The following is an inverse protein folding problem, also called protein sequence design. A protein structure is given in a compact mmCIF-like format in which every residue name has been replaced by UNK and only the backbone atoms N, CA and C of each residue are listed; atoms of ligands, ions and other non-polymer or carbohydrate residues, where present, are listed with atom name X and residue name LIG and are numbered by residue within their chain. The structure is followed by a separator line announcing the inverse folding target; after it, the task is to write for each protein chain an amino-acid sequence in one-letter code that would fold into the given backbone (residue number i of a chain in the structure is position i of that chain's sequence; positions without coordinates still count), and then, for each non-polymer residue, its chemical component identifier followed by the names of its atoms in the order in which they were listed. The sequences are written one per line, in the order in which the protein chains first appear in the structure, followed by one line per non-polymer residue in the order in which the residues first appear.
data_IF_686232505895
#
_entry.id   IF_686232505895
#
_cell.length_a   1.000
_cell.length_b   1.000
_cell.length_c   1.000
_cell.angle_alpha   90.00
_cell.angle_beta   90.00
_cell.angle_gamma   90.00
#
_symmetry.space_group_name_H-M   'P 1'
#
loop_
_entity.id
_entity.type
_entity.pdbx_description
1 polymer ?
#
# COMPACT_ATOMS: atom_id res chain seq x y z
N UNK A 1 -10.38 -27.08 -10.23
CA UNK A 1 -11.43 -25.59 -10.94
C UNK A 1 -11.06 -24.83 -10.17
N UNK A 2 -11.43 -23.39 -10.68
CA UNK A 2 -10.75 -21.99 -10.03
C UNK A 2 -12.02 -21.88 -9.83
N UNK A 3 -12.16 -21.64 -8.30
CA UNK A 3 -12.79 -20.68 -7.65
C UNK A 3 -13.20 -19.27 -8.18
N UNK A 4 -14.82 -19.03 -7.94
CA UNK A 4 -15.57 -17.84 -8.52
C UNK A 4 -15.44 -16.90 -7.26
N UNK A 5 -14.65 -17.17 -6.55
CA UNK A 5 -13.99 -16.55 -5.02
C UNK A 5 -13.38 -15.23 -5.70
N UNK A 6 -13.60 -13.98 -5.75
CA UNK A 6 -12.81 -12.76 -5.92
C UNK A 6 -11.64 -12.91 -4.93
N UNK A 7 -10.07 -12.83 -5.62
CA UNK A 7 -9.13 -13.10 -5.12
C UNK A 7 -8.49 -11.52 -5.09
N UNK A 8 -8.86 -10.70 -3.93
CA UNK A 8 -8.27 -9.49 -3.97
C UNK A 8 -6.72 -9.55 -3.38
N UNK A 9 -5.80 -8.82 -3.44
CA UNK A 9 -4.16 -8.50 -3.22
C UNK A 9 -4.21 -7.00 -2.57
N UNK A 10 -4.14 -7.19 -1.43
CA UNK A 10 -4.04 -5.59 -0.59
C UNK A 10 -2.32 -5.08 -1.01
N UNK A 11 -2.02 -4.51 -1.16
CA UNK A 11 -0.80 -3.64 -1.54
C UNK A 11 -0.16 -2.66 -1.16
N UNK A 12 0.89 -1.89 -0.18
CA UNK A 12 0.86 -0.76 0.28
C UNK A 12 1.99 -0.27 -0.86
N UNK A 13 2.31 0.98 -0.75
CA UNK A 13 2.95 1.59 -1.65
C UNK A 13 4.34 1.70 -0.84
N UNK A 14 4.50 2.68 0.36
CA UNK A 14 5.68 3.51 0.81
C UNK A 14 6.67 2.37 0.96
N UNK A 15 8.13 1.76 0.76
CA UNK A 15 8.95 0.75 0.90
C UNK A 15 8.38 -0.75 0.53
N UNK A 16 7.12 -0.84 -0.35
CA UNK A 16 6.79 -2.17 -0.77
C UNK A 16 7.12 -1.88 -1.89
N UNK A 17 6.15 -1.03 -2.56
CA UNK A 17 6.44 -0.78 -4.55
C UNK A 17 7.05 0.36 -4.54
N UNK A 18 7.41 1.63 -3.63
CA UNK A 18 7.88 2.75 -4.12
C UNK A 18 9.23 3.08 -3.03
N UNK A 19 10.40 3.22 -3.70
CA UNK A 19 11.81 3.42 -2.42
C UNK A 19 11.61 4.84 -2.32
N UNK A 20 11.43 4.96 -0.93
CA UNK A 20 11.39 5.81 -0.25
C UNK A 20 12.32 7.08 0.17
N UNK A 21 13.64 6.31 0.21
CA UNK A 21 14.49 6.78 0.91
C UNK A 21 15.13 7.85 0.43
N UNK A 22 15.25 8.73 -0.55
CA UNK A 22 15.58 9.82 -0.87
C UNK A 22 14.74 10.98 -0.18
N UNK A 23 13.55 10.77 0.39
CA UNK A 23 12.74 12.18 0.76
C UNK A 23 11.83 11.02 2.30
N UNK A 24 13.50 10.47 3.29
CA UNK A 24 12.93 10.15 4.33
C UNK A 24 13.16 11.18 5.25
N UNK A 25 14.21 11.93 5.02
CA UNK A 25 14.74 12.75 5.88
C UNK A 25 13.60 14.24 6.18
N UNK A 26 12.77 14.32 4.60
CA UNK A 26 11.32 15.55 5.14
C UNK A 26 10.37 14.05 6.41
N UNK A 27 10.76 12.98 6.64
CA UNK A 27 9.45 12.82 7.69
C UNK A 27 10.27 12.61 8.99
N UNK A 28 11.34 12.33 8.78
CA UNK A 28 12.19 12.57 10.36
C UNK A 28 12.54 14.11 10.67
N UNK A 29 11.97 15.32 9.91
CA UNK A 29 12.27 16.65 10.11
C UNK A 29 10.88 16.96 10.31
N UNK A 30 9.97 16.00 10.51
CA UNK A 30 8.16 16.53 10.61
C UNK A 30 7.18 17.12 9.65
N UNK A 31 7.89 17.26 8.58
CA UNK A 31 7.43 18.01 7.44
C UNK A 31 6.61 16.60 6.38
N UNK A 32 5.58 16.71 6.89
CA UNK A 32 4.52 15.07 6.39
C UNK A 32 4.99 16.08 4.72
N UNK A 33 4.36 17.19 4.55
CA UNK A 33 4.12 17.51 3.14
C UNK A 33 4.61 17.71 2.09
N UNK A 34 6.36 17.86 2.52
CA UNK A 34 7.06 17.56 1.52
C UNK A 34 7.51 16.47 1.17
N UNK A 35 6.93 15.23 2.39
CA UNK A 35 7.53 14.33 2.34
C UNK A 35 6.82 13.31 1.36
N UNK A 36 5.10 13.59 1.48
CA UNK A 36 4.07 13.11 0.30
C UNK A 36 4.45 13.67 -1.17
N UNK A 37 5.16 15.33 -1.02
CA UNK A 37 5.24 15.63 -2.36
C UNK A 37 6.01 15.67 -3.07
N UNK A 38 7.38 14.86 -2.30
CA UNK A 38 8.36 14.38 -3.26
C UNK A 38 7.83 13.09 -3.93
N UNK A 39 7.03 12.43 -3.76
CA UNK A 39 6.44 10.68 -3.59
C UNK A 39 6.64 10.60 -4.96
N UNK A 40 6.26 11.35 -5.74
CA UNK A 40 6.21 11.73 -7.34
C UNK A 40 7.57 11.06 -8.08
N UNK A 41 8.60 11.50 -7.23
CA UNK A 41 10.34 11.37 -7.58
C UNK A 41 10.31 10.06 -7.08
N UNK A 42 9.78 9.20 -6.43
CA UNK A 42 10.11 7.76 -6.23
C UNK A 42 10.73 6.77 -6.93
N UNK A 43 11.73 5.92 -6.82
CA UNK A 43 12.24 4.53 -7.91
C UNK A 43 11.48 3.80 -7.80
N UNK A 44 10.89 2.58 -8.47
CA UNK A 44 10.08 1.45 -8.14
C UNK A 44 10.90 0.41 -7.97
N UNK A 45 10.61 -0.40 -6.74
CA UNK A 45 11.46 -1.71 -5.77
C UNK A 45 10.85 -2.38 -7.18
N UNK A 46 11.54 -2.89 -8.24
CA UNK A 46 11.08 -3.55 -9.19
C UNK A 46 10.93 -4.94 -9.00
N UNK A 47 11.39 -5.73 -7.93
CA UNK A 47 11.09 -7.24 -7.31
C UNK A 47 9.77 -6.90 -7.31
N UNK A 48 9.13 -6.08 -6.38
CA UNK A 48 7.56 -6.38 -5.69
C UNK A 48 6.50 -5.47 -7.02
N UNK A 49 7.44 -4.81 -7.36
CA UNK A 49 6.21 -3.88 -9.09
C UNK A 49 6.21 -5.33 -9.83
N UNK A 50 7.10 -5.89 -10.17
CA UNK A 50 6.85 -7.32 -11.16
C UNK A 50 6.48 -8.00 -10.88
N UNK A 51 6.04 -8.05 -8.99
CA UNK A 51 5.35 -9.54 -8.82
C UNK A 51 3.58 -8.87 -9.28
N UNK A 52 3.71 -7.78 -8.36
CA UNK A 52 2.31 -7.10 -8.97
C UNK A 52 1.69 -7.01 -10.58
N UNK A 53 2.96 -6.88 -11.24
CA UNK A 53 2.58 -6.67 -12.93
C UNK A 53 2.23 -8.31 -13.56
N UNK A 54 2.47 -8.85 -12.98
CA UNK A 54 2.50 -10.30 -13.30
C UNK A 54 1.69 -11.28 -12.48
N UNK A 55 0.71 -10.32 -11.54
CA UNK A 55 -0.09 -11.30 -11.13
C UNK A 55 -1.40 -11.65 -12.49
N UNK A 56 -2.04 -12.67 -12.03
CA UNK A 56 -3.40 -13.17 -13.05
C UNK A 56 -4.41 -12.33 -13.09
N UNK A 57 -5.23 -12.47 -14.54
CA UNK A 57 -6.01 -11.53 -14.80
C UNK A 57 -7.15 -11.11 -13.69
N UNK A 58 -7.38 -12.55 -12.60
CA UNK A 58 -8.64 -12.69 -12.36
C UNK A 58 -8.33 -11.98 -11.21
N UNK A 59 -6.95 -11.59 -10.92
CA UNK A 59 -6.73 -11.29 -9.38
C UNK A 59 -6.94 -9.25 -9.18
N UNK A 60 -7.45 -9.31 -7.71
CA UNK A 60 -8.16 -7.92 -8.01
C UNK A 60 -7.51 -7.20 -7.03
N UNK A 61 -6.15 -6.25 -7.63
CA UNK A 61 -5.18 -5.44 -6.70
C UNK A 61 -6.08 -3.81 -6.02
N UNK A 62 -5.99 -3.99 -4.41
CA UNK A 62 -6.04 -2.90 -3.84
C UNK A 62 -5.12 -2.39 -3.56
N UNK A 63 -4.89 -1.57 -3.99
CA UNK A 63 -3.58 -0.68 -3.34
C UNK A 63 -3.91 0.04 -1.98
N UNK A 64 -3.36 0.20 -1.04
CA UNK A 64 -3.74 0.38 0.49
C UNK A 64 -2.60 1.45 1.27
N UNK A 65 -2.81 2.97 0.88
CA UNK A 65 -1.07 3.45 1.63
C UNK A 65 -1.74 4.70 2.70
N UNK A 66 -1.04 4.95 3.54
CA UNK A 66 -0.54 5.62 4.76
C UNK A 66 -0.74 7.44 4.11
N UNK A 67 -0.64 7.65 2.80
CA UNK A 67 -0.56 8.53 2.33
C UNK A 67 -1.89 9.38 2.54
N UNK A 68 -1.61 10.54 2.83
CA UNK A 68 -3.21 11.89 2.84
C UNK A 68 -3.76 11.94 1.46
N UNK A 69 -5.00 11.54 1.01
CA UNK A 69 -5.80 11.29 0.13
C UNK A 69 -5.46 12.61 -0.51
N UNK A 70 -4.71 13.93 0.10
CA UNK A 70 -4.89 15.12 -0.82
C UNK A 70 -3.83 14.58 -1.87
N UNK A 71 -3.20 13.47 -1.66
CA UNK A 71 -2.17 13.40 -3.10
C UNK A 71 -2.24 12.53 -3.83
N UNK A 72 -3.84 12.24 -3.96
CA UNK A 72 -4.46 10.88 -4.57
C UNK A 72 -3.80 10.95 -6.18
N UNK A 73 -3.63 12.26 -6.72
CA UNK A 73 -3.27 12.11 -8.11
C UNK A 73 -2.51 12.08 -8.65
N UNK A 74 -1.24 12.54 -7.83
CA UNK A 74 0.00 12.26 -7.71
C UNK A 74 0.87 11.06 -7.89
N UNK A 75 -0.25 10.36 -6.53
CA UNK A 75 -0.12 8.90 -6.45
C UNK A 75 -0.60 7.71 -6.96
N UNK A 76 -1.42 7.86 -8.11
CA UNK A 76 -2.48 7.40 -9.37
C UNK A 76 -1.29 7.39 -10.48
N UNK A 77 -1.06 8.94 -10.55
CA UNK A 77 -0.32 8.90 -11.91
C UNK A 77 1.33 8.07 -11.45
N UNK A 78 1.96 8.10 -10.67
CA UNK A 78 3.02 7.35 -10.24
C UNK A 78 2.90 6.13 -10.27
N UNK A 79 2.07 5.49 -10.14
CA UNK A 79 1.09 4.06 -10.31
C UNK A 79 1.40 3.52 -11.64
N UNK A 80 0.13 4.27 -12.26
CA UNK A 80 0.58 4.03 -13.81
C UNK A 80 1.28 4.26 -14.17
N UNK A 81 2.52 5.62 -14.20
CA UNK A 81 3.75 5.46 -15.07
C UNK A 81 4.44 4.42 -14.71
N UNK A 82 4.67 3.74 -13.50
CA UNK A 82 5.41 2.44 -13.27
C UNK A 82 4.49 1.01 -13.95
N UNK A 83 3.42 1.24 -14.51
CA UNK A 83 2.60 0.21 -14.80
C UNK A 83 1.98 -0.56 -13.70
N UNK A 84 2.01 -0.29 -12.98
CA UNK A 84 1.53 -1.01 -11.59
C UNK A 84 0.00 -0.98 -12.01
N UNK A 85 -0.83 -2.45 -12.24
CA UNK A 85 -2.45 -2.12 -12.21
C UNK A 85 -2.68 -1.79 -10.90
N UNK A 86 -4.40 -1.46 -10.92
CA UNK A 86 -4.74 -1.46 -9.53
C UNK A 86 -6.04 -1.08 -10.14
N UNK A 87 -6.79 -1.79 -9.16
CA UNK A 87 -8.72 -1.90 -8.87
C UNK A 87 -9.22 -0.55 -8.37
N UNK A 88 -7.93 -0.49 -7.46
CA UNK A 88 -8.80 0.25 -6.24
C UNK A 88 -7.57 0.87 -5.61
N UNK A 89 -7.74 2.15 -5.14
CA UNK A 89 -6.98 3.51 -4.47
C UNK A 89 -7.59 3.75 -2.97
N UNK A 90 -6.77 3.16 -1.97
CA UNK A 90 -7.61 3.45 -0.86
C UNK A 90 -6.22 4.40 -0.21
N UNK A 91 -6.85 5.40 0.94
CA UNK A 91 -5.55 6.54 1.25
C UNK A 91 -6.21 6.76 2.40
N UNK A 92 -5.34 7.81 3.34
CA UNK A 92 -5.46 8.02 4.80
C UNK A 92 -6.66 9.62 4.21
N UNK A 93 -7.65 9.20 4.80
CA UNK A 93 -8.31 10.74 5.06
C UNK A 93 -7.72 12.19 5.07
N UNK A 94 -7.90 12.27 4.47
CA UNK A 94 -7.11 14.15 4.91
C UNK A 94 -6.88 14.58 5.81
N UNK A 95 -6.03 15.13 6.28
CA UNK A 95 -5.99 15.50 7.59
C UNK A 95 -6.02 14.50 9.08
N UNK A 96 -6.03 13.42 8.46
CA UNK A 96 -6.24 12.15 9.89
C UNK A 96 -4.68 11.76 10.61
N UNK A 97 -4.45 12.15 11.48
CA UNK A 97 -3.50 12.16 12.02
C UNK A 97 -2.98 10.70 12.72
N UNK A 98 -4.20 9.84 12.84
CA UNK A 98 -4.21 8.40 13.29
C UNK A 98 -3.18 8.07 12.89
N UNK A 99 -2.40 6.54 13.76
CA UNK A 99 -1.32 5.81 13.27
C UNK A 99 -1.66 4.77 11.69
N UNK A 100 -0.65 4.49 11.26
CA UNK A 100 -1.29 4.21 9.76
C UNK A 100 -1.82 2.25 10.21
N UNK A 101 -1.49 1.98 11.15
CA UNK A 101 -3.09 0.34 11.15
C UNK A 101 -3.83 0.97 11.86
N UNK A 102 -4.07 2.04 12.69
CA UNK A 102 -5.46 2.51 13.03
C UNK A 102 -6.24 2.47 11.20
N UNK A 103 -5.38 3.22 10.33
CA UNK A 103 -5.63 3.78 8.87
C UNK A 103 -6.43 2.57 8.11
N UNK A 104 -5.54 2.10 7.86
CA UNK A 104 -5.41 0.47 7.15
C UNK A 104 -6.22 -0.12 7.92
N UNK A 105 -6.69 -0.39 8.87
CA UNK A 105 -7.90 -1.21 9.13
C UNK A 105 -9.16 -0.78 9.39
N UNK A 106 -9.38 0.48 9.59
CA UNK A 106 -10.50 1.35 9.08
C UNK A 106 -11.40 0.81 7.67
N UNK A 107 -10.21 1.71 7.00
CA UNK A 107 -10.51 1.50 5.67
C UNK A 107 -10.33 -0.13 5.31
N UNK A 108 -10.05 -1.11 5.49
CA UNK A 108 -10.19 -2.66 5.56
C UNK A 108 -11.77 -2.84 6.01
N UNK A 109 -12.11 -2.45 6.82
CA UNK A 109 -13.31 -2.75 7.48
C UNK A 109 -14.70 -1.97 6.82
N UNK A 110 -13.95 -0.72 6.00
CA UNK A 110 -15.24 0.05 5.43
C UNK A 110 -15.25 -0.58 3.85
N UNK A 111 -14.20 -1.20 3.22
CA UNK A 111 -14.35 -1.27 1.79
C UNK A 111 -13.86 -2.75 1.23
N UNK A 112 -13.49 -3.39 2.31
CA UNK A 112 -12.84 -5.24 1.87
C UNK A 112 -13.40 -5.96 2.98
N UNK A 113 -13.69 -7.39 2.50
CA UNK A 113 -14.16 -8.51 3.50
C UNK A 113 -13.11 -9.38 3.28
N UNK A 114 -12.54 -10.48 4.73
CA UNK A 114 -11.66 -11.10 4.60
C UNK A 114 -11.53 -12.52 3.96
N UNK A 115 -12.84 -12.95 3.84
CA UNK A 115 -12.88 -13.89 2.94
C UNK A 115 -12.70 -14.02 1.21
N UNK A 116 -12.90 -12.12 0.90
CA UNK A 116 -12.25 -11.74 -0.71
C UNK A 116 -10.52 -11.94 -0.02
N UNK A 117 -10.01 -11.79 0.84
CA UNK A 117 -8.34 -11.77 0.47
C UNK A 117 -7.69 -12.97 0.33
N UNK A 118 -6.71 -12.65 -0.96
CA UNK A 118 -5.93 -13.30 -1.19
C UNK A 118 -4.49 -13.52 -0.14
N UNK A 119 -3.89 -12.32 -0.49
CA UNK A 119 -2.66 -12.05 0.62
C UNK A 119 -2.65 -10.35 0.60
N UNK A 120 -1.70 -9.60 1.50
CA UNK A 120 -1.19 -8.32 1.88
C UNK A 120 0.42 -8.48 1.60
N UNK A 121 0.41 -7.37 0.81
CA UNK A 121 2.12 -7.08 0.60
C UNK A 121 2.18 -6.11 1.45
N UNK A 122 3.22 -5.71 2.48
CA UNK A 122 3.25 -5.09 3.31
C UNK A 122 4.99 -4.91 3.97
N UNK A 123 5.47 -3.54 4.29
CA UNK A 123 6.33 -3.59 4.75
C UNK A 123 6.54 -3.20 6.74
N UNK A 124 6.23 -2.22 6.57
CA UNK A 124 5.89 -1.95 8.03
C UNK A 124 5.13 -2.78 9.35
N UNK A 125 5.91 -3.22 10.40
CA UNK A 125 5.50 -4.11 11.17
C UNK A 125 4.25 -3.83 11.98
N UNK A 126 4.07 -2.53 12.16
CA UNK A 126 2.28 -2.71 12.83
C UNK A 126 1.58 -2.97 11.86
N UNK A 127 1.76 -2.65 10.79
CA UNK A 127 0.62 -2.95 9.87
C UNK A 127 0.62 -4.35 9.48
N UNK A 128 1.80 -5.46 9.38
CA UNK A 128 1.52 -6.68 9.29
C UNK A 128 1.32 -7.21 10.30
N UNK A 129 1.28 -7.17 11.61
CA UNK A 129 0.66 -7.64 12.68
C UNK A 129 -0.84 -7.23 12.65
N UNK A 130 -1.14 -6.37 12.59
CA UNK A 130 -2.81 -5.89 12.77
C UNK A 130 -3.05 -6.61 11.10
N UNK A 131 -2.69 -7.17 9.83
CA UNK A 131 -3.44 -7.96 9.54
C UNK A 131 -3.12 -9.15 9.55
N UNK A 132 -2.33 -9.56 10.50
CA UNK A 132 -1.94 -11.32 10.50
C UNK A 132 -2.96 -11.47 11.99
N UNK A 133 -2.90 -10.33 12.25
CA UNK A 133 -4.40 -10.16 13.54
C UNK A 133 -5.67 -10.53 13.21
N UNK A 134 -6.36 -10.07 11.83
CA UNK A 134 -6.90 -10.30 11.34
C UNK A 134 -7.36 -11.43 10.59
N UNK A 135 -6.28 -12.25 10.38
CA UNK A 135 -6.57 -13.67 10.08
C UNK A 135 -6.32 -13.50 8.40
N UNK A 136 -5.28 -12.41 8.17
CA UNK A 136 -4.73 -12.56 6.73
C UNK A 136 -3.83 -13.23 6.47
N UNK A 137 -3.52 -13.59 5.45
CA UNK A 137 -1.72 -14.26 4.99
C UNK A 137 -1.22 -12.59 4.57
N UNK A 138 -0.27 -12.27 5.30
CA UNK A 138 0.72 -10.95 5.27
C UNK A 138 2.24 -11.34 4.94
N UNK A 139 2.82 -11.08 3.40
CA UNK A 139 4.25 -11.09 3.18
C UNK A 139 4.18 -9.74 3.79
N UNK A 140 5.46 -9.60 4.45
CA UNK A 140 6.54 -8.40 4.80
C UNK A 140 7.34 -8.55 4.02
N UNK A 141 7.65 -7.52 2.90
CA UNK A 141 8.45 -7.31 1.72
C UNK A 141 9.61 -7.02 2.06
N UNK A 142 9.91 -6.04 3.33
CA UNK A 142 11.02 -5.51 3.33
C UNK A 142 11.21 -5.33 5.16
N UNK A 143 12.22 -5.30 5.75
CA UNK A 143 12.58 -5.32 6.97
C UNK A 143 12.68 -3.70 7.33
N UNK A 144 11.69 -3.42 8.27
CA UNK A 144 11.59 -1.68 8.74
C UNK A 144 12.68 -1.35 9.40
N UNK A 145 13.45 -0.84 9.14
CA UNK A 145 14.21 0.50 9.75
C UNK A 145 13.94 1.06 11.12
N UNK A 146 14.10 0.28 12.29
CA UNK A 146 13.76 0.81 13.44
C UNK A 146 14.25 2.52 13.84
#
# INVERSE_FOLDING_TARGET
MVSNQKRTIIVDIDVTLADCEKRIHHYKNGDYEAFNAAAIEDEPIEAVCDLVRHLPDWATVVIMTARDASFREETAEWLNRNDIPFDQLLMRPEYDIRRDDVIKLELFEQYLKSEDIWFVLEDRQICVDMWRAEGLACFQVAKEDG
#
